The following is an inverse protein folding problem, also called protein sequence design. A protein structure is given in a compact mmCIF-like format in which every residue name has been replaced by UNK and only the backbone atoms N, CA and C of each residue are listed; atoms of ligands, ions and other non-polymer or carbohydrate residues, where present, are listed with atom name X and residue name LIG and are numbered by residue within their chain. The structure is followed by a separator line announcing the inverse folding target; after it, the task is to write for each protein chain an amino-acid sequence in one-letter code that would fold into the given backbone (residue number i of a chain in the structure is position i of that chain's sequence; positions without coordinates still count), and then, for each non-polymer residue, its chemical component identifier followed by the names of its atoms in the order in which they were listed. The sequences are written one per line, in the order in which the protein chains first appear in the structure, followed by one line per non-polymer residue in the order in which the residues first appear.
data_IF_243195701064
#
_entry.id   IF_243195701064
#
_cell.length_a   1.000
_cell.length_b   1.000
_cell.length_c   1.000
_cell.angle_alpha   90.00
_cell.angle_beta   90.00
_cell.angle_gamma   90.00
#
_symmetry.space_group_name_H-M   'P 1'
#
loop_
_entity.id
_entity.type
_entity.pdbx_description
1 polymer ?
#
# COMPACT_ATOMS: atom_id res chain seq x y z
N UNK A 1 -0.22 7.83 -10.57
CA UNK A 1 -0.35 6.69 -12.04
C UNK A 1 -0.31 8.09 -13.32
N UNK A 2 0.16 6.86 -14.71
CA UNK A 2 0.50 8.05 -15.68
C UNK A 2 1.97 7.74 -15.84
N UNK A 3 2.53 6.37 -15.61
CA UNK A 3 4.52 6.34 -15.71
C UNK A 3 4.63 5.78 -16.15
N UNK A 4 5.92 5.35 -17.28
CA UNK A 4 5.99 4.30 -18.09
C UNK A 4 6.06 2.88 -17.28
N UNK A 5 6.40 3.14 -16.17
CA UNK A 5 6.36 1.78 -15.50
C UNK A 5 5.00 1.22 -14.59
N UNK A 6 3.86 1.76 -14.79
CA UNK A 6 2.87 1.62 -14.27
C UNK A 6 2.53 0.11 -13.91
N UNK A 7 2.36 -0.60 -14.91
CA UNK A 7 2.65 -1.57 -15.46
C UNK A 7 3.21 -3.06 -14.44
N UNK A 8 4.61 -2.34 -14.63
CA UNK A 8 5.55 -3.18 -14.01
C UNK A 8 5.30 -3.71 -12.69
N UNK A 9 5.62 -5.04 -12.56
CA UNK A 9 5.84 -5.72 -11.23
C UNK A 9 6.97 -5.41 -10.38
N UNK A 10 7.12 -4.47 -9.36
CA UNK A 10 8.53 -4.05 -8.67
C UNK A 10 8.90 -5.00 -7.63
N UNK A 11 8.78 -6.25 -7.95
CA UNK A 11 9.69 -7.37 -7.92
C UNK A 11 9.43 -8.54 -8.85
N UNK A 12 10.70 -9.49 -8.47
CA UNK A 12 10.20 -10.56 -9.52
C UNK A 12 9.37 -11.55 -8.53
N UNK A 13 8.35 -12.52 -9.25
CA UNK A 13 7.83 -13.65 -9.08
C UNK A 13 8.09 -14.13 -7.81
N UNK A 14 9.19 -14.89 -7.72
CA UNK A 14 10.16 -15.73 -7.36
C UNK A 14 10.31 -15.25 -5.73
N UNK A 15 10.48 -13.75 -6.05
CA UNK A 15 10.51 -12.88 -4.55
C UNK A 15 9.47 -12.50 -4.02
N UNK A 16 8.11 -12.31 -4.59
CA UNK A 16 6.21 -12.62 -4.14
C UNK A 16 6.07 -13.72 -3.35
N UNK A 17 6.27 -15.04 -4.03
CA UNK A 17 5.94 -16.17 -3.30
C UNK A 17 6.93 -15.96 -2.64
N UNK A 18 7.87 -16.06 -1.84
CA UNK A 18 8.35 -16.27 -0.85
C UNK A 18 8.41 -15.36 0.16
N UNK A 19 7.83 -14.21 -0.45
CA UNK A 19 7.13 -13.51 0.75
C UNK A 19 6.09 -14.03 2.64
N UNK A 20 6.45 -13.25 3.28
CA UNK A 20 5.33 -13.51 4.59
C UNK A 20 4.34 -12.24 4.12
N UNK A 21 4.62 -11.08 3.59
CA UNK A 21 4.19 -9.68 3.96
C UNK A 21 4.52 -8.74 2.74
N UNK A 22 3.86 -8.33 2.00
CA UNK A 22 4.22 -7.29 0.41
C UNK A 22 3.57 -5.77 1.44
N UNK A 23 4.53 -5.26 1.41
CA UNK A 23 4.23 -3.29 1.74
C UNK A 23 4.44 -2.69 0.59
N UNK A 24 3.24 -2.47 -0.19
CA UNK A 24 3.14 -1.16 -1.38
C UNK A 24 2.68 0.41 -0.64
N UNK A 25 3.85 1.32 -1.11
CA UNK A 25 3.21 2.83 -0.83
C UNK A 25 2.84 3.46 -1.56
N UNK A 26 2.49 3.10 -3.00
CA UNK A 26 1.99 3.80 -3.99
C UNK A 26 0.39 3.27 -3.56
N UNK A 27 0.06 4.62 -3.75
CA UNK A 27 -1.65 5.27 -2.83
C UNK A 27 -2.34 4.94 -4.15
N UNK A 28 -2.08 5.52 -5.19
CA UNK A 28 -3.02 5.66 -6.81
C UNK A 28 -2.62 4.97 -7.70
N UNK A 29 -2.76 4.10 -8.52
CA UNK A 29 -3.71 3.07 -7.82
C UNK A 29 -3.18 2.48 -6.45
N UNK A 30 -4.32 1.97 -5.61
CA UNK A 30 -3.81 1.05 -4.71
C UNK A 30 -3.28 -0.42 -5.12
N UNK A 31 -4.35 -0.43 -6.39
CA UNK A 31 -4.42 -2.02 -6.37
C UNK A 31 -2.87 -1.88 -7.58
N UNK A 32 -2.01 -2.00 -7.46
CA UNK A 32 -0.78 -1.96 -8.12
C UNK A 32 -0.66 -3.45 -8.63
N UNK A 33 0.03 -4.00 -10.00
CA UNK A 33 0.90 -5.13 -9.99
C UNK A 33 1.42 -5.71 -9.10
N UNK A 34 1.98 -5.71 -7.99
CA UNK A 34 2.50 -6.11 -7.13
C UNK A 34 1.31 -6.10 -5.66
N UNK A 35 0.68 -5.76 -5.46
CA UNK A 35 -0.20 -5.66 -4.53
C UNK A 35 -1.30 -6.88 -5.14
N UNK A 36 -1.59 -7.20 -6.62
CA UNK A 36 -2.44 -8.17 -6.92
C UNK A 36 -1.82 -9.54 -6.94
N UNK A 37 -0.52 -9.58 -7.74
CA UNK A 37 0.24 -10.49 -7.53
C UNK A 37 0.84 -10.71 -5.86
N UNK A 38 0.70 -10.20 -5.30
CA UNK A 38 0.83 -10.90 -3.64
C UNK A 38 -0.44 -10.97 -3.14
N UNK A 39 -1.59 -10.69 -3.37
CA UNK A 39 -3.12 -11.05 -3.05
C UNK A 39 -3.20 -12.22 -3.50
N UNK A 40 -2.63 -12.45 -4.61
CA UNK A 40 -2.96 -14.06 -5.64
C UNK A 40 -1.97 -15.34 -5.11
N UNK A 41 -0.65 -15.18 -4.24
CA UNK A 41 0.09 -15.80 -3.45
C UNK A 41 -0.22 -16.16 -2.19
N UNK A 42 -1.20 -15.18 -1.59
CA UNK A 42 -1.76 -15.40 -0.20
C UNK A 42 -0.74 -14.40 1.11
N UNK A 43 -0.75 -13.36 0.42
CA UNK A 43 0.41 -13.21 1.63
C UNK A 43 -0.27 -11.52 2.26
N UNK A 44 0.27 -11.77 3.37
CA UNK A 44 -0.07 -10.29 3.96
C UNK A 44 0.10 -8.83 3.49
N UNK A 45 -0.53 -8.22 3.30
CA UNK A 45 -0.65 -7.08 2.73
C UNK A 45 -0.77 -5.43 3.47
N UNK A 46 0.09 -4.76 3.27
CA UNK A 46 0.25 -3.25 3.65
C UNK A 46 0.06 -2.10 2.29
N UNK A 47 -0.93 -1.62 2.06
CA UNK A 47 -1.42 -0.91 1.34
C UNK A 47 -0.65 0.51 1.02
N UNK A 48 -0.66 1.22 0.09
CA UNK A 48 -0.41 2.79 0.50
C UNK A 48 -1.94 3.72 0.64
N UNK A 49 -2.92 2.83 0.40
CA UNK A 49 -4.21 3.42 0.98
C UNK A 49 -4.22 3.73 2.23
N UNK A 50 -4.08 2.80 3.25
CA UNK A 50 -3.60 2.47 4.10
C UNK A 50 -2.93 3.80 5.10
N UNK A 51 -1.84 3.56 4.47
CA UNK A 51 -0.47 4.52 4.75
C UNK A 51 -0.82 6.29 4.56
N UNK A 52 -1.70 6.22 2.91
CA UNK A 52 -2.10 8.03 3.40
C UNK A 52 -2.83 8.29 4.14
N UNK A 53 -4.26 7.11 4.86
CA UNK A 53 -5.35 7.60 5.30
C UNK A 53 -4.33 7.45 6.79
N UNK A 54 -3.60 6.18 7.38
CA UNK A 54 -2.87 6.97 8.85
C UNK A 54 -2.00 8.13 9.01
N UNK A 55 -1.14 8.98 7.91
CA UNK A 55 -0.32 9.60 7.85
C UNK A 55 -1.52 11.19 7.82
N UNK A 56 -2.60 10.72 7.16
CA UNK A 56 -3.19 11.77 7.66
C UNK A 56 -3.92 12.44 8.63
N UNK A 57 -4.57 10.75 9.16
CA UNK A 57 -5.23 11.16 10.40
C UNK A 57 -4.17 11.65 11.53
N UNK A 58 -2.83 11.96 11.13
CA UNK A 58 -1.64 11.71 12.75
C UNK A 58 -1.12 13.09 11.98
N UNK A 59 -1.44 13.75 11.28
CA UNK A 59 -1.49 15.32 10.97
C UNK A 59 -2.61 15.96 11.65
N UNK A 60 -3.53 15.38 10.89
CA UNK A 60 -4.95 16.08 11.80
C UNK A 60 -4.85 15.99 13.10
N UNK A 61 -4.66 15.13 14.12
CA UNK A 61 -4.13 15.17 15.31
C UNK A 61 -3.15 16.10 15.69
N UNK A 62 -1.72 16.35 15.15
CA UNK A 62 -1.14 17.10 15.10
C UNK A 62 -1.51 18.25 14.85
N UNK A 63 -2.17 18.79 14.17
CA UNK A 63 -2.74 20.25 13.90
C UNK A 63 -3.88 21.05 14.72
N UNK A 64 -5.00 19.84 15.38
CA UNK A 64 -6.03 19.96 15.68
C UNK A 64 -6.00 19.98 17.63
N UNK A 65 -5.23 18.70 17.65
CA UNK A 65 -5.01 18.18 18.74
C UNK A 65 -6.46 16.70 19.15
N UNK A 66 -7.59 17.18 18.02
CA UNK A 66 -8.24 15.60 18.26
C UNK A 66 -7.88 14.71 17.19
N UNK A 67 -7.88 13.53 18.21
CA UNK A 67 -7.86 12.38 17.57
C UNK A 67 -9.21 11.51 16.20
N UNK A 68 -8.94 11.49 14.90
CA UNK A 68 -9.27 10.79 14.29
C UNK A 68 -10.16 9.47 14.80
N UNK A 69 -11.69 9.35 14.78
CA UNK A 69 -11.85 7.52 14.84
C UNK A 69 -11.44 7.16 13.52
N UNK A 70 -11.78 5.59 13.55
CA UNK A 70 -11.79 5.10 12.23
C UNK A 70 -13.30 4.54 11.45
N UNK A 71 -13.95 5.81 12.28
CA UNK A 71 -15.51 5.19 11.42
C UNK A 71 -15.83 6.90 10.93
#
# INVERSE_FOLDING_TARGET
AGGQEEHDVAFGQATIAAAETVFDVVALPSETPLITAARAAGDDLCTGAQVIALQAAAQFERYTGVRPTAE
#
